data_IF_484965228772
#
_entry.id   IF_484965228772
#
_cell.length_a   1.000
_cell.length_b   1.000
_cell.length_c   1.000
_cell.angle_alpha   90.00
_cell.angle_beta   90.00
_cell.angle_gamma   90.00
#
_symmetry.space_group_name_H-M   'P 1'
#
loop_
_entity.id
_entity.type
_entity.pdbx_description
1 polymer ?
#
# COMPACT_ATOMS: atom_id res chain seq x y z
N UNK A 1 -14.29 -10.29 -15.42
CA UNK A 1 -13.43 -11.86 -15.15
C UNK A 1 -12.84 -11.55 -14.10
N UNK A 2 -12.66 -12.69 -13.60
CA UNK A 2 -12.08 -12.88 -11.67
C UNK A 2 -10.37 -13.44 -12.53
N UNK A 3 -9.11 -13.05 -11.71
CA UNK A 3 -8.29 -13.90 -11.52
C UNK A 3 -7.48 -13.79 -10.27
N UNK A 4 -6.62 -14.67 -9.77
CA UNK A 4 -5.44 -14.59 -8.85
C UNK A 4 -4.07 -14.22 -9.24
N UNK A 5 -3.27 -13.44 -8.64
CA UNK A 5 -2.22 -13.21 -9.03
C UNK A 5 -1.20 -13.35 -7.64
N UNK A 6 -0.03 -13.94 -7.71
CA UNK A 6 0.76 -14.21 -6.36
C UNK A 6 2.11 -13.45 -6.84
N UNK A 7 2.82 -12.95 -6.21
CA UNK A 7 4.02 -12.22 -6.36
C UNK A 7 4.97 -12.56 -4.95
N UNK A 8 6.49 -13.14 -5.30
CA UNK A 8 7.18 -12.49 -4.07
C UNK A 8 7.49 -11.03 -4.24
N UNK A 9 7.90 -9.92 -3.66
CA UNK A 9 8.90 -8.97 -3.45
C UNK A 9 10.12 -9.58 -2.73
N UNK A 10 11.29 -9.10 -3.58
CA UNK A 10 12.81 -9.63 -3.68
C UNK A 10 13.63 -7.98 -2.53
N UNK A 11 14.36 -8.37 -1.99
CA UNK A 11 14.72 -7.61 -1.14
C UNK A 11 15.65 -6.28 -1.99
N UNK A 12 16.21 -6.85 -3.26
CA UNK A 12 16.90 -6.07 -4.00
C UNK A 12 15.53 -4.80 -4.44
N UNK A 13 14.54 -5.65 -4.63
CA UNK A 13 13.13 -4.44 -5.29
C UNK A 13 12.59 -2.97 -4.08
N UNK A 14 13.21 -2.87 -2.97
CA UNK A 14 13.57 -2.08 -1.99
C UNK A 14 14.89 -1.18 -2.05
N UNK A 15 14.77 0.05 -2.06
CA UNK A 15 16.09 0.88 -1.82
C UNK A 15 15.89 1.15 -0.47
N UNK A 16 17.23 0.44 -0.23
CA UNK A 16 16.82 0.96 1.35
C UNK A 16 16.86 2.19 1.51
N UNK A 17 18.12 2.85 1.12
CA UNK A 17 18.60 4.65 1.60
C UNK A 17 16.94 4.95 1.58
N UNK A 18 16.15 4.82 0.34
CA UNK A 18 15.29 5.70 0.14
C UNK A 18 14.05 5.19 1.61
N UNK A 19 14.32 4.07 1.54
CA UNK A 19 13.22 3.83 3.53
C UNK A 19 13.63 4.00 3.79
N UNK A 20 14.99 4.17 4.55
CA UNK A 20 15.46 4.65 5.77
C UNK A 20 15.08 6.18 5.97
N UNK A 21 15.24 7.19 4.84
CA UNK A 21 15.20 8.19 4.82
C UNK A 21 13.69 8.82 4.89
N UNK A 22 12.71 7.96 4.13
CA UNK A 22 10.77 8.03 3.93
C UNK A 22 10.41 7.70 5.46
N UNK A 23 10.73 7.15 6.34
CA UNK A 23 10.78 6.27 7.42
C UNK A 23 11.27 7.04 8.38
N UNK A 24 12.28 7.58 8.72
CA UNK A 24 12.74 8.46 9.35
C UNK A 24 13.89 7.52 10.46
N UNK A 25 14.40 6.29 9.69
CA UNK A 25 15.39 5.33 10.51
C UNK A 25 16.89 6.12 10.55
N UNK A 26 17.56 5.99 11.60
CA UNK A 26 18.89 6.74 12.03
C UNK A 26 19.93 5.95 11.49
N UNK A 27 21.07 5.95 11.12
CA UNK A 27 22.36 5.42 10.89
C UNK A 27 22.28 4.19 11.58
N UNK A 28 22.42 4.51 12.79
CA UNK A 28 22.54 3.43 13.78
C UNK A 28 21.34 2.48 13.99
N UNK A 29 20.29 2.64 13.09
CA UNK A 29 19.16 1.44 13.40
C UNK A 29 19.65 0.42 11.66
N UNK A 30 20.03 1.07 10.76
CA UNK A 30 20.85 0.86 9.62
C UNK A 30 20.65 -1.20 9.70
N UNK A 31 20.93 -1.70 10.64
CA UNK A 31 21.49 -2.93 10.47
C UNK A 31 20.17 -3.97 10.78
N UNK A 32 19.53 -2.96 11.86
CA UNK A 32 18.24 -3.85 12.13
C UNK A 32 16.96 -3.84 10.97
N UNK A 33 16.67 -2.58 10.62
CA UNK A 33 15.58 -2.11 9.22
C UNK A 33 16.59 -3.38 8.01
N UNK A 34 17.49 -3.21 7.82
CA UNK A 34 18.19 -4.38 7.00
C UNK A 34 17.73 -5.35 7.11
N UNK A 35 17.81 -6.10 8.01
CA UNK A 35 17.81 -7.66 8.54
C UNK A 35 15.93 -7.57 8.71
N UNK A 36 15.50 -6.58 8.83
CA UNK A 36 14.04 -7.24 9.24
C UNK A 36 13.31 -6.98 7.95
N UNK A 37 13.58 -5.94 6.66
CA UNK A 37 13.36 -5.77 5.61
C UNK A 37 13.56 -7.02 5.06
N UNK A 38 14.98 -7.77 4.64
CA UNK A 38 15.29 -8.91 4.15
C UNK A 38 14.33 -10.41 5.16
N UNK A 39 14.09 -9.93 6.12
CA UNK A 39 13.56 -11.29 6.90
C UNK A 39 12.08 -11.17 6.23
N UNK A 40 11.32 -10.55 6.21
CA UNK A 40 10.15 -9.84 5.52
C UNK A 40 9.73 -10.61 4.18
N UNK A 41 11.03 -9.54 3.35
CA UNK A 41 10.94 -10.13 1.84
C UNK A 41 11.09 -12.00 0.92
N UNK A 42 11.92 -12.51 2.20
CA UNK A 42 11.92 -14.14 2.47
C UNK A 42 10.33 -14.85 2.70
N UNK A 43 9.57 -13.94 3.64
CA UNK A 43 8.51 -14.77 4.36
C UNK A 43 7.40 -14.74 3.70
N UNK A 44 7.19 -13.34 3.06
CA UNK A 44 5.69 -12.69 2.48
C UNK A 44 5.94 -13.15 0.97
N UNK A 45 4.38 -13.47 0.58
CA UNK A 45 4.32 -13.85 -0.77
C UNK A 45 3.17 -12.78 -0.57
N UNK A 46 2.83 -11.65 -1.41
CA UNK A 46 1.69 -11.15 -1.90
C UNK A 46 0.62 -11.91 -2.61
N UNK A 47 -0.57 -11.96 -2.46
CA UNK A 47 -1.47 -12.52 -2.96
C UNK A 47 -2.37 -10.96 -3.53
N UNK A 48 -3.38 -11.20 -4.57
CA UNK A 48 -4.04 -10.27 -5.38
C UNK A 48 -4.84 -11.15 -5.83
N UNK A 49 -6.28 -10.87 -5.86
CA UNK A 49 -7.36 -10.81 -6.28
C UNK A 49 -8.10 -10.18 -7.70
N UNK A 50 -7.90 -9.88 -8.63
CA UNK A 50 -8.27 -9.06 -9.79
C UNK A 50 -9.65 -9.32 -10.59
N UNK A 51 -10.96 -8.77 -9.95
CA UNK A 51 -11.78 -8.68 -11.22
C UNK A 51 -11.76 -7.54 -12.63
N UNK A 52 -11.40 -7.58 -13.10
CA UNK A 52 -11.98 -6.83 -14.49
C UNK A 52 -13.02 -6.30 -15.06
N UNK A 53 -13.33 -4.95 -15.07
CA UNK A 53 -14.29 -4.44 -15.35
C UNK A 53 -13.91 -3.72 -16.78
N UNK A 54 -15.13 -3.07 -17.26
CA UNK A 54 -15.15 -2.33 -19.06
C UNK A 54 -14.08 -1.60 -18.47
N UNK A 55 -13.99 -0.23 -17.52
CA UNK A 55 -13.11 0.89 -17.78
C UNK A 55 -12.35 0.72 -16.60
N UNK A 56 -11.66 -0.35 -15.82
CA UNK A 56 -10.77 -0.28 -14.98
C UNK A 56 -10.80 -1.82 -14.49
N UNK A 57 -10.80 -1.93 -13.06
CA UNK A 57 -10.07 -2.80 -12.05
C UNK A 57 -10.74 -2.79 -10.48
N UNK A 58 -11.08 -3.52 -9.97
CA UNK A 58 -11.44 -3.79 -8.55
C UNK A 58 -10.54 -4.99 -8.30
N UNK A 59 -9.81 -4.51 -7.00
CA UNK A 59 -8.31 -5.69 -7.00
C UNK A 59 -8.70 -5.74 -5.26
N UNK A 60 -8.06 -6.98 -4.91
CA UNK A 60 -7.89 -7.20 -3.14
C UNK A 60 -6.32 -7.51 -3.56
N UNK A 61 -5.35 -6.99 -2.53
CA UNK A 61 -4.19 -7.10 -2.52
C UNK A 61 -3.98 -7.38 -0.87
N UNK A 62 -3.17 -8.68 -0.40
CA UNK A 62 -2.59 -8.53 0.95
C UNK A 62 -1.41 -9.16 1.06
N UNK A 63 -0.53 -9.15 2.21
CA UNK A 63 0.26 -10.07 2.58
C UNK A 63 0.04 -11.07 3.44
N UNK A 64 -0.91 -11.61 3.85
CA UNK A 64 -1.25 -12.58 4.07
C UNK A 64 -1.38 -12.22 5.49
N UNK A 65 -1.59 -13.92 6.15
CA UNK A 65 -1.43 -14.16 7.90
C UNK A 65 -0.25 -13.98 8.63
N UNK A 66 1.19 -14.46 7.26
CA UNK A 66 2.27 -14.49 7.87
C UNK A 66 2.74 -13.29 7.91
N UNK A 67 2.63 -12.25 7.54
CA UNK A 67 2.69 -10.85 7.95
C UNK A 67 2.24 -10.47 9.46
N UNK A 68 0.94 -10.75 9.56
CA UNK A 68 0.31 -10.51 11.09
C UNK A 68 0.68 -11.17 11.89
N UNK A 69 1.42 -12.14 11.73
CA UNK A 69 2.14 -13.03 12.54
C UNK A 69 3.33 -12.56 12.82
N UNK A 70 4.19 -11.67 11.97
CA UNK A 70 5.65 -11.55 12.44
C UNK A 70 5.22 -9.89 13.06
N UNK A 71 4.03 -9.80 12.68
CA UNK A 71 3.96 -8.19 13.52
C UNK A 71 3.39 -8.56 14.93
N UNK A 72 2.89 -9.61 15.19
CA UNK A 72 2.79 -10.12 16.56
C UNK A 72 3.91 -10.46 17.57
N UNK A 73 4.41 -10.95 16.75
CA UNK A 73 5.98 -11.92 17.28
C UNK A 73 7.10 -10.57 18.02
N UNK A 74 6.87 -9.74 17.16
CA UNK A 74 8.05 -8.42 17.49
C UNK A 74 6.98 -6.89 18.01
N UNK A 75 5.62 -7.30 18.85
CA UNK A 75 5.19 -6.18 19.19
C UNK A 75 5.58 -5.83 20.45
N UNK A 76 6.42 -6.53 21.87
CA UNK A 76 7.24 -6.34 22.35
C UNK A 76 8.18 -5.09 22.49
N UNK A 77 9.11 -5.25 21.47
CA UNK A 77 9.71 -4.22 20.96
C UNK A 77 9.44 -3.09 19.98
N UNK A 78 9.26 -1.45 20.42
CA UNK A 78 8.69 -0.72 19.96
C UNK A 78 8.91 -0.50 18.44
N UNK A 79 10.54 0.39 18.43
CA UNK A 79 10.99 0.33 17.18
C UNK A 79 11.16 -0.68 16.06
N UNK A 80 11.36 -1.99 16.41
CA UNK A 80 11.17 -3.15 16.05
C UNK A 80 9.60 -3.06 15.05
N UNK A 81 8.89 -3.40 16.17
CA UNK A 81 6.98 -3.25 15.74
C UNK A 81 6.84 -1.74 14.68
N UNK A 82 7.41 -0.63 14.71
CA UNK A 82 7.39 0.36 13.57
C UNK A 82 8.41 0.34 12.71
N UNK A 83 9.63 -0.60 12.67
CA UNK A 83 10.26 -1.01 11.45
C UNK A 83 9.34 -2.14 10.50
N UNK A 84 8.44 -2.83 11.29
CA UNK A 84 7.91 -4.09 10.15
C UNK A 84 6.43 -3.61 9.57
N UNK A 85 5.79 -2.11 10.72
CA UNK A 85 4.64 -1.83 10.20
C UNK A 85 5.46 -1.09 8.56
N UNK A 86 6.48 -0.19 8.89
CA UNK A 86 6.93 0.59 7.57
C UNK A 86 7.23 -0.54 6.49
N UNK A 87 7.52 -1.78 6.83
CA UNK A 87 8.14 -2.90 5.56
C UNK A 87 6.65 -3.26 5.34
N UNK A 88 5.53 -3.45 6.04
CA UNK A 88 4.66 -3.83 5.20
C UNK A 88 4.03 -2.66 4.46
N UNK A 89 3.61 -1.53 4.99
CA UNK A 89 3.74 -0.33 3.64
C UNK A 89 4.35 -0.16 2.57
N UNK A 90 5.84 -0.31 2.41
CA UNK A 90 6.46 -0.95 1.64
C UNK A 90 6.40 -1.65 0.56
N UNK A 91 6.41 -2.61 1.30
CA UNK A 91 6.04 -4.10 0.36
C UNK A 91 4.18 -3.90 -0.25
N UNK A 92 3.48 -3.49 0.68
CA UNK A 92 2.26 -3.42 -0.24
C UNK A 92 2.33 -2.31 -1.58
N UNK A 93 2.91 -1.27 -0.89
CA UNK A 93 3.48 -0.39 -2.23
C UNK A 93 4.02 -1.01 -3.68
N UNK A 94 4.88 -1.95 -3.72
CA UNK A 94 5.67 -2.65 -4.19
C UNK A 94 4.51 -3.81 -5.04
N UNK A 95 3.83 -4.07 -3.98
CA UNK A 95 2.27 -4.84 -4.94
C UNK A 95 1.45 -4.60 -5.75
N UNK A 96 1.17 -3.35 -5.69
CA UNK A 96 0.91 -2.60 -6.69
C UNK A 96 1.47 -1.83 -7.73
N UNK A 97 2.69 -1.58 -7.58
CA UNK A 97 3.34 -1.70 -8.79
C UNK A 97 3.36 -2.63 -9.31
N UNK A 98 3.16 -4.39 -8.82
CA UNK A 98 3.49 -5.85 -9.31
C UNK A 98 2.21 -6.08 -10.11
N UNK A 99 0.48 -5.43 -9.19
CA UNK A 99 -0.43 -6.25 -10.19
C UNK A 99 -0.60 -4.82 -11.00
N UNK A 100 0.03 -3.52 -11.20
CA UNK A 100 -0.26 -2.77 -12.26
C UNK A 100 0.70 -3.15 -13.85
N UNK A 101 1.47 -3.82 -13.07
CA UNK A 101 2.43 -4.32 -14.56
C UNK A 101 1.95 -5.52 -14.76
N UNK A 102 1.25 -6.22 -14.06
CA UNK A 102 0.49 -7.77 -14.27
C UNK A 102 -0.91 -7.40 -15.14
N UNK A 103 -1.98 -6.53 -14.60
CA UNK A 103 -2.48 -5.72 -15.47
C UNK A 103 -2.14 -5.33 -17.05
N UNK A 104 -1.14 -4.96 -17.42
CA UNK A 104 -0.45 -4.26 -18.41
C UNK A 104 0.08 -5.38 -19.40
N UNK A 105 0.25 -6.24 -18.75
CA UNK A 105 0.74 -7.56 -19.54
C UNK A 105 -0.15 -8.30 -20.13
N UNK A 106 -1.46 -8.25 -19.42
CA UNK A 106 -3.01 -9.00 -19.71
C UNK A 106 -3.46 -7.86 -20.86
N UNK A 107 -3.31 -6.95 -20.46
CA UNK A 107 -5.06 -6.09 -20.89
C UNK A 107 -3.97 -4.93 -21.94
N UNK A 108 -2.32 -4.96 -21.77
CA UNK A 108 -2.21 -3.74 -22.56
C UNK A 108 -2.53 -2.21 -21.87
N UNK A 109 -3.04 -2.31 -20.42
CA UNK A 109 -3.77 -0.65 -20.14
C UNK A 109 -3.11 -1.19 -18.86
N UNK A 110 -2.71 0.05 -18.19
CA UNK A 110 -1.95 0.82 -17.07
C UNK A 110 -3.10 1.38 -16.29
N UNK A 111 -2.85 0.86 -14.54
CA UNK A 111 -3.63 1.68 -13.65
C UNK A 111 -3.72 2.90 -13.58
N UNK A 112 -4.41 3.65 -13.13
CA UNK A 112 -4.54 5.24 -12.66
C UNK A 112 -5.50 5.36 -11.71
N UNK A 113 -5.80 6.54 -11.21
CA UNK A 113 -6.96 6.86 -10.21
C UNK A 113 -7.28 5.81 -9.17
N UNK A 114 -6.19 5.51 -8.33
CA UNK A 114 -6.57 4.18 -7.49
C UNK A 114 -7.23 5.20 -6.14
N UNK A 115 -8.56 4.43 -5.82
CA UNK A 115 -9.17 4.25 -5.12
C UNK A 115 -9.54 3.82 -4.42
N UNK A 116 -9.16 3.30 -2.57
CA UNK A 116 -9.03 2.58 -1.52
C UNK A 116 -10.48 2.70 -1.27
N UNK A 117 -10.88 1.40 -0.77
CA UNK A 117 -12.34 1.41 -0.76
C UNK A 117 -12.62 1.57 0.80
N UNK A 118 -13.28 1.70 1.65
CA UNK A 118 -13.37 2.58 3.35
C UNK A 118 -14.78 1.61 3.40
N UNK A 119 -14.64 1.37 4.82
CA UNK A 119 -15.41 0.74 5.72
C UNK A 119 -16.58 0.08 4.87
N UNK A 120 -17.80 0.89 4.33
CA UNK A 120 -19.27 0.18 3.65
C UNK A 120 -18.98 -0.79 2.42
N UNK A 121 -17.90 0.28 1.50
CA UNK A 121 -17.88 -0.46 0.19
C UNK A 121 -16.92 -1.19 0.57
N UNK A 122 -16.00 -1.45 1.27
CA UNK A 122 -14.82 -2.75 1.78
C UNK A 122 -16.11 -4.34 1.67
N UNK A 123 -16.80 -4.15 2.16
CA UNK A 123 -17.58 -5.39 2.39
C UNK A 123 -17.90 -5.78 0.66
N UNK A 124 -18.54 -5.19 0.33
CA UNK A 124 -19.03 -5.04 -1.42
C UNK A 124 -17.99 -5.08 -2.12
N UNK A 125 -17.04 -4.23 -2.20
CA UNK A 125 -16.15 -4.82 -3.13
C UNK A 125 -15.31 -6.45 -2.79
N UNK A 126 -15.24 -6.70 -1.54
CA UNK A 126 -14.73 -8.05 -1.25
C UNK A 126 -15.73 -9.03 -1.89
N UNK A 127 -17.01 -8.78 -1.75
CA UNK A 127 -18.14 -9.91 -1.95
C UNK A 127 -17.97 -9.58 -4.02
N UNK A 128 -17.84 -8.47 -4.45
CA UNK A 128 -17.52 -8.36 -5.96
C UNK A 128 -16.66 -8.81 -6.54
N UNK A 129 -15.84 -9.26 -5.88
CA UNK A 129 -13.84 -9.81 -6.11
C UNK A 129 -14.10 -11.45 -5.62
N UNK A 130 -15.35 -11.95 -4.58
CA UNK A 130 -15.37 -13.08 -4.71
C UNK A 130 -14.07 -13.56 -4.19
N UNK A 131 -13.33 -13.12 -3.30
CA UNK A 131 -12.00 -14.01 -2.80
C UNK A 131 -12.43 -14.56 -1.32
N UNK A 132 -11.50 -14.90 -0.97
CA UNK A 132 -11.15 -16.07 -0.29
C UNK A 132 -9.74 -15.89 1.10
N UNK A 133 -9.45 -15.06 0.29
CA UNK A 133 -7.78 -14.83 0.97
C UNK A 133 -7.92 -13.35 2.30
N UNK A 134 -8.80 -12.82 2.01
CA UNK A 134 -9.38 -11.45 2.86
C UNK A 134 -10.81 -11.57 3.05
N UNK A 135 -11.22 -11.00 4.38
CA UNK A 135 -12.21 -11.46 5.39
C UNK A 135 -12.29 -9.81 5.51
N UNK A 136 -13.85 -9.23 5.65
CA UNK A 136 -14.39 -8.39 6.78
C UNK A 136 -14.54 -8.43 8.10
N UNK A 137 -13.93 -8.58 9.32
CA UNK A 137 -14.18 -9.04 10.87
C UNK A 137 -14.19 -7.49 11.72
N UNK A 138 -15.65 -7.48 12.29
CA UNK A 138 -15.26 -6.29 13.81
C UNK A 138 -14.79 -5.29 13.06
N UNK A 139 -14.76 -4.43 11.62
CA UNK A 139 -14.98 -3.25 10.97
C UNK A 139 -13.37 -3.20 10.37
N UNK A 140 -12.73 -4.35 10.28
CA UNK A 140 -10.92 -4.36 9.53
C UNK A 140 -11.02 -5.60 8.89
N UNK A 141 -10.44 -5.16 8.08
CA UNK A 141 -9.65 -6.29 7.07
C UNK A 141 -8.98 -7.18 7.63
N UNK A 142 -9.26 -8.44 7.47
CA UNK A 142 -7.64 -9.79 7.92
C UNK A 142 -7.66 -10.83 6.58
N UNK A 143 -6.23 -10.70 6.48
CA UNK A 143 -4.95 -10.66 7.37
C UNK A 143 -5.42 -8.32 7.21
N UNK A 144 -4.44 -8.18 8.23
CA UNK A 144 -4.68 -6.33 8.61
C UNK A 144 -4.02 -6.03 7.53
N UNK A 145 -2.88 -6.54 7.13
CA UNK A 145 -2.33 -5.64 5.68
C UNK A 145 -2.80 -6.37 4.38
N UNK A 146 -3.93 -5.91 4.06
CA UNK A 146 -4.91 -5.66 3.25
C UNK A 146 -5.81 -4.70 2.34
N UNK A 147 -5.66 -4.53 1.62
CA UNK A 147 -6.60 -3.53 0.78
C UNK A 147 -7.34 -3.99 -0.22
N UNK A 148 -8.63 -3.21 -0.22
CA UNK A 148 -9.64 -3.25 -1.52
C UNK A 148 -9.54 -1.92 -2.16
N UNK A 149 -9.76 -1.89 -3.69
CA UNK A 149 -9.21 -1.04 -4.25
C UNK A 149 -10.04 -0.95 -5.69
N UNK A 150 -10.09 -0.11 -6.13
CA UNK A 150 -10.98 0.48 -7.90
C UNK A 150 -9.41 1.19 -8.44
N UNK A 151 -9.16 0.97 -9.59
CA UNK A 151 -8.34 1.71 -10.44
C UNK A 151 -9.05 1.54 -11.60
N UNK A 152 -8.62 2.91 -12.61
CA UNK A 152 -9.14 3.11 -14.16
C UNK A 152 -8.02 2.40 -14.75
N UNK A 153 -8.59 2.07 -16.04
CA UNK A 153 -7.68 2.08 -17.22
C UNK A 153 -6.73 3.16 -17.90
N UNK A 154 -5.76 3.33 -18.29
CA UNK A 154 -5.22 4.34 -19.09
C UNK A 154 -3.49 3.36 -19.87
N UNK A 155 -4.18 3.61 -21.42
CA UNK A 155 -3.05 3.39 -22.16
C UNK A 155 -1.84 3.78 -21.83
N UNK A 156 -1.48 5.08 -21.37
CA UNK A 156 -0.03 5.70 -21.19
C UNK A 156 0.45 5.79 -19.75
N UNK A 157 1.53 4.95 -19.84
CA UNK A 157 2.27 4.46 -18.45
C UNK A 157 2.28 5.97 -17.71
N UNK A 158 2.81 7.44 -18.52
CA UNK A 158 2.94 8.56 -18.10
C UNK A 158 1.89 9.39 -17.15
N UNK A 159 0.75 8.63 -17.56
CA UNK A 159 -0.76 9.39 -16.52
C UNK A 159 -1.00 8.01 -15.95
N UNK A 160 -0.30 6.91 -15.34
CA UNK A 160 -0.68 6.04 -14.22
C UNK A 160 -0.21 6.47 -12.70
N UNK A 161 -1.15 6.62 -12.37
CA UNK A 161 -0.95 7.42 -10.58
C UNK A 161 -2.13 7.95 -10.46
N UNK A 162 -2.31 8.39 -9.30
CA UNK A 162 -3.28 9.46 -8.15
C UNK A 162 -3.79 10.35 -9.16
N UNK A 163 -4.86 11.03 -9.37
CA UNK A 163 -5.17 12.26 -9.94
C UNK A 163 -4.91 13.59 -9.46
N UNK A 164 -5.29 12.85 -7.95
CA UNK A 164 -5.36 13.99 -6.94
C UNK A 164 -3.55 14.20 -6.84
N UNK A 165 -2.76 13.77 -7.15
CA UNK A 165 -1.19 13.82 -7.28
C UNK A 165 -0.95 15.40 -7.12
N UNK A 166 -1.67 16.61 -8.12
CA UNK A 166 -1.46 17.75 -8.30
C UNK A 166 -1.90 18.67 -6.72
N UNK A 167 -3.03 17.97 -6.64
CA UNK A 167 -3.25 18.77 -4.81
C UNK A 167 -2.72 18.07 -3.76
N UNK A 168 -2.70 16.86 -3.63
CA UNK A 168 -1.70 16.06 -2.82
C UNK A 168 -0.59 16.90 -2.19
N UNK A 169 -0.46 17.27 -0.96
CA UNK A 169 0.41 17.90 -0.18
C UNK A 169 1.69 16.35 0.05
N UNK A 170 1.51 15.18 -0.25
CA UNK A 170 1.96 14.38 0.36
C UNK A 170 3.34 13.76 -0.70
N UNK A 171 4.39 14.41 -0.70
CA UNK A 171 5.47 14.40 -1.19
C UNK A 171 6.30 12.92 -1.07
N UNK A 172 6.13 12.39 -0.06
CA UNK A 172 6.28 10.82 0.14
C UNK A 172 5.67 9.52 -0.35
N UNK A 173 4.54 9.94 -1.28
CA UNK A 173 3.45 9.16 -1.72
C UNK A 173 4.26 8.36 -2.95
N UNK A 174 4.10 6.95 -2.74
CA UNK A 174 4.79 6.29 -3.87
C UNK A 174 4.53 6.34 -5.33
N UNK A 175 3.03 6.89 -5.58
CA UNK A 175 2.22 7.10 -7.00
C UNK A 175 2.93 8.68 -7.27
N UNK A 176 3.42 9.59 -6.38
CA UNK A 176 4.03 11.26 -6.57
C UNK A 176 4.82 10.94 -7.19
N UNK A 177 5.69 9.92 -7.40
CA UNK A 177 6.92 9.97 -8.09
C UNK A 177 7.31 10.15 -9.73
N UNK A 178 5.84 9.03 -10.24
CA UNK A 178 5.26 8.68 -11.32
C UNK A 178 4.73 9.99 -12.21
N UNK A 179 4.34 10.70 -11.73
CA UNK A 179 3.34 12.00 -11.97
C UNK A 179 3.61 12.98 -12.28
N UNK A 180 4.73 13.69 -12.60
CA UNK A 180 5.49 15.24 -11.82
C UNK A 180 7.29 15.13 -12.37
N UNK A 181 6.83 15.59 -13.47
CA UNK A 181 8.48 15.91 -14.22
C UNK A 181 9.04 17.38 -13.10
N UNK A 182 10.23 17.07 -13.08
CA UNK A 182 10.80 18.17 -11.76
C UNK A 182 10.45 19.45 -12.43
N UNK A 183 10.31 19.90 -13.47
CA UNK A 183 9.78 20.97 -13.86
C UNK A 183 8.01 21.76 -13.79
N UNK A 184 7.78 21.15 -12.78
CA UNK A 184 6.86 21.68 -11.90
C UNK A 184 7.05 21.83 -10.14
N UNK A 185 7.83 21.57 -10.46
CA UNK A 185 8.49 21.48 -8.31
C UNK A 185 8.57 23.13 -8.11
N UNK A 186 8.49 24.23 -9.25
CA UNK A 186 8.84 25.36 -9.27
C UNK A 186 8.30 26.29 -8.63
N UNK A 187 6.58 25.95 -8.99
CA UNK A 187 5.36 26.49 -8.45
C UNK A 187 4.65 26.58 -7.34
N UNK A 188 5.23 25.83 -6.44
CA UNK A 188 4.39 25.44 -5.06
C UNK A 188 5.30 25.80 -3.80
N UNK A 189 5.84 26.96 -3.93
CA UNK A 189 5.98 27.96 -2.87
C UNK A 189 4.91 28.70 -2.49
N UNK A 190 4.68 28.51 -1.02
CA UNK A 190 3.01 28.98 -0.38
C UNK A 190 1.84 29.06 -0.59
N UNK A 191 1.62 27.47 -0.19
CA UNK A 191 -0.31 27.35 0.65
C UNK A 191 0.49 26.35 2.01
N UNK A 192 -0.27 27.46 3.05
CA UNK A 192 -0.25 26.23 4.43
C UNK A 192 -1.46 25.47 3.96
N UNK A 193 -1.45 25.00 3.10
CA UNK A 193 -3.10 24.08 3.65
C UNK A 193 -2.85 22.89 4.09
N UNK A 194 -3.28 22.65 5.41
CA UNK A 194 -2.66 21.38 6.21
C UNK A 194 -4.09 20.56 5.79
N UNK A 195 -3.24 19.91 4.61
CA UNK A 195 -3.95 18.58 4.30
C UNK A 195 -4.04 17.39 4.72
N UNK A 196 -5.03 17.04 5.13
CA UNK A 196 -5.31 15.69 5.69
C UNK A 196 -5.02 14.56 4.93
N UNK A 197 -4.00 14.05 5.65
CA UNK A 197 -2.95 12.86 5.01
C UNK A 197 -3.85 11.68 4.49
N UNK A 198 -3.87 11.51 3.23
CA UNK A 198 -5.01 10.43 2.70
C UNK A 198 -4.48 9.12 3.45
N UNK A 199 -2.89 8.84 3.49
CA UNK A 199 -2.25 7.85 4.24
C UNK A 199 -2.97 7.70 5.55
N UNK A 200 -2.93 9.04 6.66
CA UNK A 200 -3.37 8.67 8.06
C UNK A 200 -4.59 8.19 7.60
N UNK A 201 -5.73 8.24 7.05
CA UNK A 201 -6.72 7.62 6.87
C UNK A 201 -6.62 5.99 7.05
N UNK A 202 -5.67 5.30 6.37
CA UNK A 202 -5.43 3.81 6.66
C UNK A 202 -4.51 3.39 7.95
N UNK A 203 -3.69 4.59 8.36
CA UNK A 203 -3.21 4.25 9.78
C UNK A 203 -4.22 4.17 10.78
N UNK A 204 -4.66 5.61 10.74
CA UNK A 204 -6.21 6.10 11.79
C UNK A 204 -6.95 4.63 11.91
N UNK A 205 -7.19 3.89 10.86
CA UNK A 205 -8.45 2.64 11.65
C UNK A 205 -7.37 1.26 11.33
N UNK A 206 -5.96 1.81 11.52
CA UNK A 206 -5.04 0.33 12.20
C UNK A 206 -5.00 1.00 13.43
N UNK A 207 -4.57 2.32 14.00
CA UNK A 207 -4.32 2.48 15.20
C UNK A 207 -5.35 3.41 16.26
N UNK A 208 -6.67 3.90 15.51
CA UNK A 208 -7.63 4.80 16.03
C UNK A 208 -8.33 4.25 17.39
N UNK A 209 -8.54 3.10 17.16
CA UNK A 209 -9.24 2.29 17.96
C UNK A 209 -9.09 1.89 19.81
N UNK A 210 -7.55 1.25 19.56
CA UNK A 210 -7.42 1.08 20.96
C UNK A 210 -7.07 1.85 22.05
N UNK A 211 -7.58 3.22 22.23
CA UNK A 211 -7.76 3.96 23.48
C UNK A 211 -8.95 4.22 24.06
N UNK A 212 -9.88 3.40 23.95
CA UNK A 212 -11.34 4.24 25.06
C UNK A 212 -11.62 2.78 25.24
N UNK A 213 -11.30 2.08 26.08
CA UNK A 213 -11.71 1.34 27.27
C UNK A 213 -10.15 0.72 28.53
N UNK A 214 -9.97 1.94 28.98
CA UNK A 214 -9.84 1.79 30.49
C UNK A 214 -10.34 3.29 31.30
N UNK A 215 -11.27 2.87 31.61
CA UNK A 215 -11.83 3.70 32.78
C UNK A 215 -12.98 2.63 33.61
#
# INVERSE_FOLDING_TARGET
MIQEYKCTIEYKDIMMSEFMKRYHFETKDAEMVTAAVRFACKLIEVESVIRYEESGVICVVTLGERFDKLSDVVSDNLLLSYCIECVGMELLSKAYERVNQYVYEERKMWLTNYQFLQTEDIKKGLDEVKTTCVTWKKGMLRPAKSVVLRADYVEDRGKSGCEHCSQCGNVNCVFWKQTISPNNLSKRSNTNAVGKNVYSYGINQIFGNNRKNEK
#
